data_IF_548969795097
#
_entry.id   IF_548969795097
#
_cell.length_a   1.000
_cell.length_b   1.000
_cell.length_c   1.000
_cell.angle_alpha   90.00
_cell.angle_beta   90.00
_cell.angle_gamma   90.00
#
_symmetry.space_group_name_H-M   'P 1'
#
loop_
_entity.id
_entity.type
_entity.pdbx_description
1 polymer ?
#
# COMPACT_ATOMS: atom_id res chain seq x y z
N UNK A 1 -14.25 -17.00 21.23
CA UNK A 1 -13.31 -18.06 20.34
C UNK A 1 -12.37 -17.14 20.07
N UNK A 2 -10.83 -17.57 21.09
CA UNK A 2 -9.42 -17.14 20.58
C UNK A 2 -9.60 -17.95 19.27
N UNK A 3 -9.74 -16.63 18.68
CA UNK A 3 -8.65 -17.11 17.28
C UNK A 3 -6.71 -18.42 17.28
N UNK A 4 -7.67 -19.75 16.60
CA UNK A 4 -6.22 -20.32 16.25
C UNK A 4 -5.13 -19.46 14.78
N UNK A 5 -5.45 -18.89 14.93
CA UNK A 5 -4.36 -18.26 14.01
C UNK A 5 -3.55 -17.04 14.38
N UNK A 6 -2.31 -17.02 14.15
CA UNK A 6 -1.35 -15.59 14.85
C UNK A 6 -1.28 -14.35 14.00
N UNK A 7 -1.40 -15.09 12.55
CA UNK A 7 -1.33 -13.76 11.76
C UNK A 7 -2.34 -14.28 10.22
N UNK A 8 -2.57 -13.63 9.64
CA UNK A 8 -3.75 -13.22 8.32
C UNK A 8 -2.56 -12.29 7.37
N UNK A 9 -1.51 -12.85 6.15
CA UNK A 9 -1.37 -12.48 5.24
C UNK A 9 -2.13 -12.03 3.88
N UNK A 10 -2.22 -10.75 3.58
CA UNK A 10 -2.98 -10.67 2.69
C UNK A 10 -2.16 -9.80 1.67
N UNK A 11 -2.02 -10.77 0.61
CA UNK A 11 -1.12 -10.32 -0.59
C UNK A 11 -1.83 -9.78 -1.84
N UNK A 12 -1.71 -8.23 -2.10
CA UNK A 12 -2.49 -7.82 -3.43
C UNK A 12 -1.54 -7.65 -4.47
N UNK A 13 -2.27 -8.47 -5.66
CA UNK A 13 -1.60 -8.77 -7.11
C UNK A 13 -2.18 -7.67 -7.57
N UNK A 14 -1.08 -7.24 -8.29
CA UNK A 14 -1.36 -6.06 -9.82
C UNK A 14 -0.32 -6.72 -10.90
N UNK A 15 0.00 -7.36 -11.82
CA UNK A 15 0.85 -7.95 -12.80
C UNK A 15 2.21 -8.27 -11.88
N UNK A 16 2.21 -9.31 -11.45
CA UNK A 16 3.28 -9.81 -10.21
C UNK A 16 3.63 -11.13 -10.46
N UNK A 17 3.35 -11.74 -12.24
CA UNK A 17 3.67 -12.74 -12.45
C UNK A 17 5.37 -13.08 -12.00
N UNK A 18 6.43 -12.24 -12.79
CA UNK A 18 7.68 -11.99 -12.54
C UNK A 18 8.51 -12.04 -10.79
N UNK A 19 7.69 -11.56 -10.12
CA UNK A 19 7.87 -11.14 -8.53
C UNK A 19 7.50 -12.36 -7.34
N UNK A 20 6.33 -12.61 -7.79
CA UNK A 20 5.32 -13.48 -6.92
C UNK A 20 5.77 -14.79 -6.58
N UNK A 21 6.31 -15.57 -7.45
CA UNK A 21 6.77 -16.98 -6.41
C UNK A 21 8.03 -16.15 -5.40
N UNK A 22 9.01 -14.98 -5.62
CA UNK A 22 9.84 -14.48 -4.91
C UNK A 22 9.13 -14.53 -3.29
N UNK A 23 7.77 -13.24 -3.76
CA UNK A 23 7.12 -13.23 -2.49
C UNK A 23 6.97 -13.98 -1.78
N UNK A 24 6.26 -15.51 -2.42
CA UNK A 24 5.47 -16.25 -1.55
C UNK A 24 6.09 -17.49 -0.99
N UNK A 25 7.58 -17.30 -1.52
CA UNK A 25 8.39 -18.51 -0.43
C UNK A 25 8.79 -17.30 0.63
N UNK A 26 9.42 -15.52 0.39
CA UNK A 26 9.86 -15.23 1.10
C UNK A 26 8.89 -15.16 2.49
N UNK A 27 7.53 -15.37 1.94
CA UNK A 27 6.41 -15.17 3.26
C UNK A 27 6.35 -16.59 3.93
N UNK A 28 6.20 -17.63 2.68
CA UNK A 28 6.26 -18.98 3.46
C UNK A 28 7.50 -19.56 4.67
N UNK A 29 8.39 -18.97 4.37
CA UNK A 29 9.74 -18.53 5.49
C UNK A 29 9.62 -17.83 6.28
N UNK A 30 9.51 -16.62 6.25
CA UNK A 30 8.80 -15.72 7.64
C UNK A 30 7.83 -16.56 8.00
N UNK A 31 7.38 -17.14 7.95
CA UNK A 31 5.71 -17.12 8.87
C UNK A 31 6.31 -18.47 9.32
N UNK A 32 7.19 -19.52 9.42
CA UNK A 32 8.13 -20.73 10.10
C UNK A 32 7.50 -20.45 11.20
N UNK A 33 6.97 -21.47 12.32
CA UNK A 33 6.81 -21.48 13.19
C UNK A 33 5.59 -20.43 14.00
N UNK A 34 4.94 -19.69 12.65
CA UNK A 34 3.66 -19.53 13.37
C UNK A 34 2.28 -19.95 12.90
N UNK A 35 1.08 -20.01 13.22
CA UNK A 35 -0.08 -20.26 12.95
C UNK A 35 -0.59 -19.33 12.16
N UNK A 36 -0.29 -19.15 10.60
CA UNK A 36 -0.18 -18.03 9.96
C UNK A 36 -1.28 -18.60 8.44
N UNK A 37 -1.94 -17.81 8.18
CA UNK A 37 -2.87 -18.10 6.96
C UNK A 37 -2.40 -16.92 5.65
N UNK A 38 -2.44 -17.35 4.59
CA UNK A 38 -1.77 -16.50 3.40
C UNK A 38 -2.76 -16.14 2.35
N UNK A 39 -3.40 -15.37 2.27
CA UNK A 39 -4.42 -14.80 1.16
C UNK A 39 -4.12 -14.20 0.16
N UNK A 40 -3.98 -14.73 -1.42
CA UNK A 40 -3.68 -13.89 -2.37
C UNK A 40 -5.12 -12.97 -2.75
N UNK A 41 -5.03 -11.60 -3.21
CA UNK A 41 -6.15 -10.95 -4.02
C UNK A 41 -5.61 -10.59 -5.23
N UNK A 42 -5.84 -11.48 -6.28
CA UNK A 42 -5.06 -11.02 -7.37
C UNK A 42 -6.12 -10.17 -8.69
N UNK A 43 -5.38 -9.23 -9.26
CA UNK A 43 -6.38 -8.21 -10.49
C UNK A 43 -5.38 -8.09 -11.36
N UNK A 44 -4.41 -8.68 -11.73
CA UNK A 44 -3.46 -9.15 -12.74
C UNK A 44 -3.60 -9.65 -14.10
N UNK A 45 -3.33 -9.27 -15.72
CA UNK A 45 -3.38 -9.83 -16.66
C UNK A 45 -2.48 -10.93 -17.26
N UNK A 46 -1.58 -10.76 -16.01
CA UNK A 46 -0.30 -11.24 -16.16
C UNK A 46 -0.19 -13.33 -16.42
N UNK A 47 -1.61 -13.43 -15.73
CA UNK A 47 -1.25 -14.97 -15.45
C UNK A 47 -0.85 -15.03 -13.99
N UNK A 48 -0.59 -13.90 -12.97
CA UNK A 48 -0.31 -14.51 -11.61
C UNK A 48 -0.81 -15.38 -11.26
N UNK A 49 -2.47 -15.17 -10.89
CA UNK A 49 -3.29 -16.42 -10.22
C UNK A 49 -2.49 -17.68 -10.97
N UNK A 50 -2.78 -17.82 -12.24
CA UNK A 50 -2.59 -19.39 -12.56
C UNK A 50 -1.37 -19.88 -12.12
N UNK A 51 -0.28 -18.64 -12.22
CA UNK A 51 0.97 -19.60 -11.34
C UNK A 51 1.04 -20.30 -9.94
N UNK A 52 0.28 -18.80 -8.90
CA UNK A 52 -0.18 -19.37 -7.51
C UNK A 52 -0.98 -20.31 -7.87
N UNK A 53 -2.05 -20.55 -8.15
CA UNK A 53 -2.57 -21.74 -7.92
C UNK A 53 -2.07 -23.45 -8.63
N UNK A 54 -1.05 -23.01 -9.30
CA UNK A 54 -0.46 -24.22 -9.57
C UNK A 54 0.74 -24.62 -8.83
N UNK A 55 1.74 -23.46 -8.26
CA UNK A 55 2.76 -23.77 -7.42
C UNK A 55 2.28 -23.62 -6.13
N UNK A 56 0.95 -23.28 -5.33
CA UNK A 56 0.61 -23.10 -4.04
C UNK A 56 -0.89 -23.81 -4.21
N UNK A 57 -1.50 -24.92 -4.74
CA UNK A 57 -2.96 -25.08 -4.57
C UNK A 57 -3.57 -25.16 -2.79
N UNK A 58 -3.02 -24.87 -1.92
CA UNK A 58 -3.46 -24.61 -0.56
C UNK A 58 -3.61 -23.66 -0.43
N UNK A 59 -3.15 -22.44 -1.28
CA UNK A 59 -3.46 -21.13 -0.88
C UNK A 59 -4.73 -20.68 -1.58
N UNK A 60 -5.46 -19.76 -0.36
CA UNK A 60 -6.97 -19.10 -1.30
C UNK A 60 -6.16 -17.94 -2.34
N UNK A 61 -6.57 -17.85 -3.44
CA UNK A 61 -6.99 -16.91 -4.21
C UNK A 61 -7.77 -16.50 -4.64
N UNK A 62 -7.99 -15.27 -4.25
CA UNK A 62 -9.47 -13.99 -4.65
C UNK A 62 -9.05 -13.23 -6.11
N UNK A 63 -9.34 -13.87 -6.71
CA UNK A 63 -9.45 -13.03 -8.53
C UNK A 63 -10.54 -12.04 -8.36
N UNK A 64 -10.13 -10.76 -8.94
CA UNK A 64 -10.56 -9.80 -9.47
C UNK A 64 -10.63 -9.23 -10.81
N UNK A 65 -11.64 -8.50 -11.16
CA UNK A 65 -11.12 -7.75 -12.75
C UNK A 65 -9.88 -6.92 -12.77
N UNK A 66 -9.28 -6.72 -14.28
CA UNK A 66 -8.24 -6.42 -14.30
C UNK A 66 -8.29 -4.16 -13.77
N UNK A 67 -7.94 -3.82 -13.31
CA UNK A 67 -7.90 -2.29 -12.60
C UNK A 67 -8.19 -2.48 -11.39
N UNK A 68 -8.89 -3.64 -10.64
CA UNK A 68 -9.20 -2.98 -9.28
C UNK A 68 -7.82 -3.12 -8.42
N UNK A 69 -7.79 -1.86 -7.75
CA UNK A 69 -6.89 -0.99 -6.84
C UNK A 69 -6.53 -1.94 -5.65
N UNK A 70 -5.20 -1.81 -5.16
CA UNK A 70 -4.32 -2.62 -4.26
C UNK A 70 -5.57 -2.36 -2.51
N UNK A 71 -6.04 -0.83 -2.81
CA UNK A 71 -7.31 -1.51 -1.26
C UNK A 71 -7.87 -2.17 -0.93
N UNK A 72 -8.77 -2.36 -2.33
CA UNK A 72 -9.80 -3.09 -2.28
C UNK A 72 -9.50 -4.64 -2.48
N UNK A 73 -9.00 -4.71 -2.93
CA UNK A 73 -8.00 -6.27 -3.26
C UNK A 73 -7.49 -6.32 -1.66
N UNK A 74 -6.76 -6.06 -1.28
CA UNK A 74 -6.82 -5.93 0.74
C UNK A 74 -7.81 -6.00 1.23
N UNK A 75 -8.94 -5.08 1.45
CA UNK A 75 -10.26 -5.30 1.84
C UNK A 75 -11.10 -6.70 1.69
N UNK A 76 -10.93 -6.94 0.50
CA UNK A 76 -10.91 -8.20 0.10
C UNK A 76 -10.94 -9.56 0.83
N UNK A 77 -9.36 -9.14 0.94
CA UNK A 77 -8.11 -10.38 2.04
C UNK A 77 -8.77 -10.30 3.34
N UNK A 78 -8.91 -8.99 3.85
CA UNK A 78 -9.64 -8.93 5.30
C UNK A 78 -10.61 -9.54 5.46
N UNK A 79 -11.50 -9.76 4.61
CA UNK A 79 -12.51 -10.46 4.76
C UNK A 79 -12.48 -11.80 4.97
N UNK A 80 -11.11 -12.23 4.92
CA UNK A 80 -11.19 -13.61 4.64
C UNK A 80 -10.44 -13.97 5.87
N UNK A 81 -9.64 -12.76 6.30
CA UNK A 81 -8.78 -13.23 7.65
C UNK A 81 -9.42 -14.21 8.50
N UNK A 82 -8.29 -14.45 9.34
CA UNK A 82 -8.62 -15.23 10.97
C UNK A 82 -7.58 -14.64 12.05
N UNK A 83 -6.40 -14.31 11.30
CA UNK A 83 -5.82 -13.98 12.45
C UNK A 83 -5.88 -12.59 13.34
N UNK A 84 -5.41 -13.08 14.87
CA UNK A 84 -5.04 -12.21 15.17
C UNK A 84 -4.79 -11.00 14.86
N UNK A 85 -3.42 -10.55 14.41
CA UNK A 85 -2.96 -9.94 13.52
C UNK A 85 -3.30 -10.07 11.79
N UNK A 86 -3.42 -8.91 10.97
CA UNK A 86 -3.52 -8.87 9.85
C UNK A 86 -2.47 -8.38 8.97
N UNK A 87 -1.74 -8.49 8.52
CA UNK A 87 -0.62 -8.07 7.77
C UNK A 87 -0.55 -7.82 6.42
N UNK A 88 -0.43 -6.87 5.61
CA UNK A 88 -0.89 -6.35 3.94
C UNK A 88 0.36 -6.46 3.22
N UNK A 89 0.74 -6.67 2.19
CA UNK A 89 1.63 -6.77 1.73
C UNK A 89 1.30 -6.95 -0.25
N UNK A 90 2.59 -6.81 -1.13
CA UNK A 90 2.01 -6.94 -2.57
C UNK A 90 2.64 -7.52 -3.10
N UNK A 91 2.25 -8.42 -4.28
CA UNK A 91 3.39 -9.00 -4.92
C UNK A 91 4.88 -8.97 -5.05
N UNK A 92 4.97 -7.74 -4.98
CA UNK A 92 6.38 -7.00 -5.14
C UNK A 92 7.49 -6.84 -4.34
N UNK A 93 6.81 -7.28 -3.13
CA UNK A 93 7.42 -7.04 -2.04
C UNK A 93 7.97 -8.23 -1.13
N UNK A 94 9.28 -8.35 -0.66
CA UNK A 94 9.91 -9.74 -0.44
C UNK A 94 10.48 -9.31 0.73
N UNK A 95 9.74 -10.38 1.76
CA UNK A 95 10.27 -10.07 3.18
C UNK A 95 11.45 -11.03 3.89
N UNK A 96 11.70 -10.10 5.47
CA UNK A 96 12.65 -11.09 5.73
C UNK A 96 12.06 -12.20 6.60
N UNK A 97 13.00 -13.56 6.70
CA UNK A 97 12.53 -14.13 7.43
C UNK A 97 12.09 -13.96 8.79
N UNK A 98 12.51 -12.62 9.39
CA UNK A 98 11.90 -12.33 10.88
C UNK A 98 10.83 -11.12 10.70
N UNK A 99 10.63 -11.35 9.75
CA UNK A 99 9.03 -10.69 8.91
C UNK A 99 7.98 -10.69 9.97
N UNK A 100 7.46 -11.76 9.72
CA UNK A 100 6.31 -12.29 10.42
C UNK A 100 6.17 -12.31 11.87
N UNK A 101 7.23 -12.87 12.51
CA UNK A 101 7.28 -12.34 14.37
C UNK A 101 7.88 -11.19 14.46
N UNK A 102 8.62 -10.53 14.01
CA UNK A 102 8.79 -9.04 14.40
C UNK A 102 7.01 -8.48 13.93
N UNK A 103 6.77 -8.29 13.04
CA UNK A 103 4.58 -7.72 13.46
C UNK A 103 4.09 -8.43 14.16
N UNK A 104 3.85 -9.54 14.73
CA UNK A 104 3.36 -10.20 15.96
C UNK A 104 3.65 -9.80 16.83
N UNK A 105 4.96 -9.73 17.04
CA UNK A 105 5.02 -9.01 18.77
C UNK A 105 5.25 -7.94 18.96
N UNK A 106 5.11 -7.18 18.06
CA UNK A 106 4.86 -5.70 17.77
C UNK A 106 3.48 -5.44 18.48
N UNK A 107 2.55 -6.25 17.70
CA UNK A 107 0.93 -6.18 18.06
C UNK A 107 0.76 -6.10 19.29
N UNK A 108 1.41 -6.92 19.96
CA UNK A 108 1.32 -7.21 21.51
C UNK A 108 0.90 -5.76 21.93
N UNK A 109 1.28 -4.84 22.05
CA UNK A 109 1.87 -3.35 22.60
C UNK A 109 0.70 -2.39 21.76
N UNK A 110 0.54 -2.57 20.60
CA UNK A 110 0.17 -1.52 19.61
C UNK A 110 -0.96 -2.11 18.12
N UNK A 111 -1.55 -1.02 18.17
CA UNK A 111 -2.65 -1.35 16.93
C UNK A 111 -1.99 -1.63 15.98
N UNK A 112 -0.91 -1.16 15.46
CA UNK A 112 -0.77 -1.09 14.23
C UNK A 112 1.46 -1.18 13.84
N UNK A 113 2.17 -2.59 13.58
CA UNK A 113 3.41 -2.33 13.03
C UNK A 113 3.13 -2.44 12.00
N UNK A 114 4.82 -1.49 11.20
CA UNK A 114 5.06 -1.54 9.95
C UNK A 114 6.84 -2.07 10.23
N UNK A 115 7.56 -1.70 8.96
CA UNK A 115 8.76 -1.88 8.67
C UNK A 115 9.01 -1.06 7.85
N UNK A 116 10.49 -0.51 7.78
CA UNK A 116 11.13 0.05 6.42
C UNK A 116 11.21 -0.81 5.47
N UNK A 117 11.02 -0.13 4.19
CA UNK A 117 11.22 -0.10 2.62
C UNK A 117 12.28 0.12 1.94
N UNK A 118 13.12 -1.30 1.47
CA UNK A 118 14.38 -0.54 0.90
C UNK A 118 13.84 -1.36 -0.87
N UNK A 119 14.82 -0.86 -1.45
CA UNK A 119 14.58 -1.18 -2.90
C UNK A 119 15.58 -2.80 -3.40
N UNK A 120 15.25 -3.13 -3.99
CA UNK A 120 16.23 -4.85 -4.40
C UNK A 120 17.10 -4.07 -5.08
N UNK A 121 18.91 -4.76 -4.99
CA UNK A 121 20.18 -4.25 -5.50
C UNK A 121 20.34 -4.02 -7.07
N UNK A 122 19.24 -4.98 -7.99
CA UNK A 122 19.40 -5.21 -9.34
C UNK A 122 18.34 -4.37 -9.83
N UNK A 123 18.04 -3.31 -9.07
CA UNK A 123 16.60 -2.65 -9.58
C UNK A 123 17.33 -1.63 -11.01
N UNK A 124 16.05 -1.58 -11.56
CA UNK A 124 15.86 -0.41 -13.17
C UNK A 124 15.86 0.61 -12.29
N UNK A 125 16.15 2.29 -13.16
CA UNK A 125 16.35 3.03 -13.15
C UNK A 125 14.20 3.37 -12.77
N UNK A 126 13.86 3.11 -13.45
CA UNK A 126 12.41 2.95 -13.40
C UNK A 126 11.89 2.77 -11.94
N UNK A 127 12.62 1.17 -11.64
CA UNK A 127 12.04 0.77 -9.99
C UNK A 127 12.62 2.03 -9.12
N UNK A 128 13.68 2.42 -9.15
CA UNK A 128 13.96 3.73 -8.46
C UNK A 128 12.84 5.05 -8.53
N UNK A 129 12.80 5.47 -9.31
CA UNK A 129 11.84 6.68 -9.44
C UNK A 129 9.86 5.88 -9.02
N UNK A 130 9.60 4.75 -9.24
CA UNK A 130 8.40 4.21 -8.72
C UNK A 130 8.61 4.27 -6.90
N UNK A 131 9.93 3.88 -6.46
CA UNK A 131 10.37 3.94 -4.98
C UNK A 131 10.21 4.87 -4.47
N UNK A 132 11.08 6.36 -4.88
CA UNK A 132 10.94 7.29 -4.38
C UNK A 132 10.14 7.74 -4.00
N UNK A 133 8.90 7.76 -5.15
CA UNK A 133 7.60 8.58 -5.06
C UNK A 133 6.66 7.84 -4.50
N UNK A 134 6.70 6.63 -4.09
CA UNK A 134 5.99 5.93 -2.67
C UNK A 134 6.23 5.75 -1.66
N UNK A 135 8.01 5.44 -1.52
CA UNK A 135 8.20 4.91 0.02
C UNK A 135 9.44 5.86 0.41
N UNK A 136 9.59 7.48 -0.57
CA UNK A 136 11.01 7.97 0.11
C UNK A 136 10.43 8.15 1.65
N UNK A 137 8.99 7.86 2.08
CA UNK A 137 8.86 8.28 3.51
C UNK A 137 9.32 7.26 4.72
N UNK A 138 9.54 5.98 4.04
CA UNK A 138 9.45 4.54 4.58
C UNK A 138 11.27 3.77 4.23
N UNK A 139 11.96 4.38 3.87
CA UNK A 139 13.42 4.47 4.35
C UNK A 139 13.97 4.19 5.86
N UNK A 140 14.60 3.46 6.00
CA UNK A 140 15.08 2.96 7.29
C UNK A 140 15.62 4.03 8.00
N UNK A 141 16.35 4.82 7.41
CA UNK A 141 16.74 6.48 7.66
C UNK A 141 15.23 7.06 8.17
N UNK A 142 14.76 7.39 7.71
CA UNK A 142 13.09 8.55 7.87
C UNK A 142 12.26 7.15 8.76
N UNK A 143 12.07 5.78 9.13
CA UNK A 143 11.54 5.15 9.94
C UNK A 143 12.31 4.32 10.98
N UNK A 144 12.82 5.07 11.80
CA UNK A 144 13.87 4.66 13.01
C UNK A 144 12.71 3.36 13.89
N UNK A 145 13.26 2.59 14.44
CA UNK A 145 12.70 1.74 15.38
C UNK A 145 11.55 2.62 16.56
N UNK A 146 9.96 2.16 16.45
CA UNK A 146 9.68 2.53 17.81
C UNK A 146 8.27 3.06 17.90
N UNK A 147 7.63 4.37 18.19
CA UNK A 147 6.36 4.73 18.15
C UNK A 147 6.60 5.76 16.87
N UNK A 148 5.28 5.81 16.22
CA UNK A 148 5.47 6.26 14.77
C UNK A 148 4.12 7.47 14.86
N UNK A 149 4.03 8.52 14.94
CA UNK A 149 3.31 9.76 14.84
C UNK A 149 2.81 10.14 13.15
N UNK A 150 3.74 9.39 12.52
CA UNK A 150 3.54 9.42 10.82
C UNK A 150 2.24 8.41 10.20
N UNK A 151 3.09 7.86 9.17
CA UNK A 151 2.51 6.41 8.52
C UNK A 151 3.57 5.51 8.57
N UNK A 152 3.01 4.39 8.41
CA UNK A 152 3.73 3.39 8.04
C UNK A 152 3.18 2.78 6.74
N UNK A 153 3.92 2.46 6.07
CA UNK A 153 3.84 1.69 4.79
C UNK A 153 2.48 0.57 4.41
N UNK A 154 1.21 0.72 3.79
CA UNK A 154 0.56 -0.33 3.96
C UNK A 154 1.23 -1.37 3.14
N UNK A 155 2.26 -1.79 2.76
CA UNK A 155 3.04 -2.80 1.88
C UNK A 155 3.28 -3.42 2.66
N UNK A 156 3.75 -3.02 3.74
CA UNK A 156 4.84 -3.87 4.78
C UNK A 156 4.20 -3.50 6.48
N UNK A 157 3.20 -3.55 6.28
CA UNK A 157 2.67 -3.17 7.75
C UNK A 157 1.45 -4.49 8.09
N UNK A 158 1.38 -4.50 9.47
CA UNK A 158 0.11 -5.73 10.38
C UNK A 158 -0.82 -4.67 11.58
N UNK A 159 -1.28 -5.08 11.64
CA UNK A 159 -2.65 -4.65 12.35
C UNK A 159 -3.25 -5.23 13.26
N UNK A 160 -3.60 -5.24 14.28
CA UNK A 160 -4.58 -5.87 15.33
C UNK A 160 -5.35 -6.05 14.95
N UNK A 161 -6.27 -7.27 14.61
CA UNK A 161 -8.04 -7.22 14.50
C UNK A 161 -8.74 -6.58 14.92
N UNK A 162 -8.71 -6.05 16.44
CA UNK A 162 -9.38 -5.63 17.33
C UNK A 162 -9.40 -4.20 16.97
N UNK A 163 -8.47 -3.78 16.34
CA UNK A 163 -8.37 -2.29 15.51
C UNK A 163 -8.93 -2.26 14.17
N UNK A 164 -8.55 -3.29 13.36
CA UNK A 164 -9.48 -3.18 12.02
C UNK A 164 -11.13 -3.42 12.12
N UNK A 165 -11.32 -4.03 13.15
CA UNK A 165 -13.14 -4.32 13.16
C UNK A 165 -13.24 -2.96 13.89
N UNK A 166 -12.82 -2.25 14.65
CA UNK A 166 -13.33 -1.10 14.64
C UNK A 166 -13.84 -0.05 13.66
N UNK A 167 -13.03 -0.51 13.25
CA UNK A 167 -13.53 0.26 11.61
C UNK A 167 -13.52 -0.30 10.28
N UNK A 168 -14.32 -1.10 10.57
CA UNK A 168 -14.95 -2.15 9.45
C UNK A 168 -15.53 -0.99 8.57
N UNK A 169 -16.68 -0.43 8.77
CA UNK A 169 -17.09 0.18 8.45
C UNK A 169 -16.66 1.38 7.12
N UNK A 170 -15.54 1.87 7.51
CA UNK A 170 -14.76 2.09 6.74
C UNK A 170 -14.16 1.82 5.26
N UNK A 171 -13.82 0.50 5.44
CA UNK A 171 -13.28 -0.62 4.40
C UNK A 171 -14.09 -0.96 2.81
N UNK A 172 -15.37 -0.57 2.86
CA UNK A 172 -16.30 -0.46 1.89
C UNK A 172 -15.85 -0.38 0.57
N UNK A 173 -15.08 0.68 0.38
CA UNK A 173 -14.27 1.25 -0.52
C UNK A 173 -12.85 0.58 -1.31
N UNK A 174 -12.48 0.07 0.46
CA UNK A 174 -11.00 -0.58 0.51
C UNK A 174 -10.28 -0.16 1.14
N UNK A 175 -9.68 -0.88 1.84
CA UNK A 175 -8.48 -0.12 3.13
C UNK A 175 -7.32 0.46 2.76
N UNK A 176 -7.40 1.47 3.08
CA UNK A 176 -6.81 3.01 2.24
C UNK A 176 -6.11 2.95 3.74
N UNK A 177 -5.09 3.14 3.62
CA UNK A 177 -3.77 2.86 5.31
C UNK A 177 -4.34 4.37 5.73
N UNK A 178 -4.29 5.32 4.97
CA UNK A 178 -3.66 6.92 4.95
C UNK A 178 -4.72 7.15 6.31
N UNK A 179 -5.96 6.68 5.76
CA UNK A 179 -7.46 7.24 6.57
C UNK A 179 -7.83 6.10 7.19
N UNK A 180 -6.93 4.78 7.41
CA UNK A 180 -7.91 4.02 8.57
C UNK A 180 -6.52 4.92 9.72
N UNK A 181 -5.01 5.00 9.18
CA UNK A 181 -4.09 5.34 10.43
C UNK A 181 -4.79 6.80 11.17
N UNK A 182 -5.45 7.72 10.29
CA UNK A 182 -5.83 8.90 10.27
C UNK A 182 -7.04 8.43 11.71
N UNK A 183 -8.20 7.50 11.61
CA UNK A 183 -8.85 7.47 12.30
C UNK A 183 -8.78 6.78 13.75
N UNK A 184 -7.39 5.43 13.33
CA UNK A 184 -6.88 4.95 14.82
C UNK A 184 -6.30 5.79 15.38
N UNK A 185 -5.75 6.90 14.92
CA UNK A 185 -5.36 7.62 15.76
C UNK A 185 -6.06 8.84 16.34
N UNK A 186 -7.08 9.21 15.69
CA UNK A 186 -8.54 9.90 16.23
C UNK A 186 -8.58 9.34 17.94
N UNK A 187 -8.67 7.89 17.81
CA UNK A 187 -9.85 6.60 18.68
C UNK A 187 -8.40 6.52 19.72
N UNK A 188 -7.39 7.31 19.49
CA UNK A 188 -6.11 6.95 20.56
C UNK A 188 -5.02 5.92 20.49
N UNK A 189 -5.08 5.09 19.10
CA UNK A 189 -4.79 4.53 18.58
C UNK A 189 -3.25 4.44 18.69
N UNK A 190 -2.03 3.42 18.89
CA UNK A 190 -0.79 4.09 18.33
C UNK A 190 0.01 2.73 16.95
N UNK A 191 0.53 3.48 16.57
CA UNK A 191 1.17 2.93 15.58
C UNK A 191 2.54 2.59 15.82
N UNK A 192 3.90 1.90 15.13
CA UNK A 192 5.43 1.76 15.81
C UNK A 192 5.83 0.88 14.12
N UNK A 193 7.13 1.41 14.18
CA UNK A 193 7.59 1.01 13.04
C UNK A 193 9.07 -0.24 14.02
N UNK A 194 9.67 -1.18 12.86
CA UNK A 194 10.61 -1.85 13.51
C UNK A 194 11.24 -2.36 12.39
N UNK A 195 13.06 -2.43 12.34
CA UNK A 195 13.53 -2.65 11.37
C UNK A 195 13.88 -3.65 11.30
N UNK A 196 13.40 -4.62 12.07
CA UNK A 196 13.54 -6.31 12.00
C UNK A 196 12.14 -6.71 10.60
N UNK A 197 11.56 -5.78 10.23
CA UNK A 197 10.47 -6.01 9.70
C UNK A 197 10.55 -5.14 7.72
N UNK A 198 12.10 -4.76 8.38
CA UNK A 198 12.52 -4.35 6.82
C UNK A 198 12.10 -5.21 5.95
N UNK A 199 11.65 -4.73 4.70
CA UNK A 199 11.44 -5.36 3.45
C UNK A 199 11.81 -4.72 1.74
N UNK A 200 12.12 -5.82 0.77
CA UNK A 200 12.69 -5.49 -0.40
C UNK A 200 11.52 -4.91 -1.06
N UNK A 201 11.32 -4.42 -1.61
CA UNK A 201 10.46 -3.87 -3.11
C UNK A 201 11.33 -4.00 -4.38
N UNK A 202 10.39 -5.36 -4.81
CA UNK A 202 11.43 -5.35 -6.15
C UNK A 202 10.56 -5.63 -7.43
N UNK A 203 10.03 -4.32 -8.05
CA UNK A 203 9.11 -4.35 -9.09
C UNK A 203 9.64 -4.44 -10.64
N UNK A 204 9.47 -5.46 -11.32
CA UNK A 204 9.87 -5.67 -12.41
C UNK A 204 9.16 -5.20 -13.47
N UNK A 205 7.70 -4.28 -13.45
CA UNK A 205 7.30 -4.02 -14.15
C UNK A 205 7.31 -2.89 -15.04
N UNK A 206 6.52 -2.66 -16.24
CA UNK A 206 7.53 -1.66 -17.72
C UNK A 206 6.99 -0.22 -17.03
N UNK A 207 7.35 0.42 -17.29
CA UNK A 207 7.12 1.93 -17.16
C UNK A 207 5.92 2.28 -17.65
N UNK A 208 5.08 2.10 -18.58
CA UNK A 208 3.83 2.14 -19.34
C UNK A 208 2.89 1.45 -18.29
N UNK A 209 3.08 0.31 -18.06
CA UNK A 209 1.69 -0.34 -16.86
C UNK A 209 2.18 0.79 -15.70
N UNK A 210 3.26 0.84 -15.14
CA UNK A 210 3.20 2.08 -13.84
C UNK A 210 2.44 3.11 -13.79
N UNK A 211 2.43 3.59 -14.88
CA UNK A 211 1.91 5.38 -15.62
C UNK A 211 0.67 4.90 -15.48
N UNK A 212 -0.12 3.80 -15.73
CA UNK A 212 -1.48 3.26 -15.99
C UNK A 212 -1.65 3.62 -14.82
N UNK A 213 -1.54 2.45 -14.04
CA UNK A 213 -1.51 2.48 -12.34
C UNK A 213 -1.91 3.80 -11.67
N UNK A 214 -0.62 4.19 -11.86
CA UNK A 214 -0.30 5.77 -11.18
C UNK A 214 -2.11 6.84 -11.63
N UNK A 215 -1.88 6.57 -12.97
CA UNK A 215 -2.80 7.48 -13.12
C UNK A 215 -4.21 6.69 -12.92
N UNK A 216 -4.60 5.88 -12.93
CA UNK A 216 -5.75 5.05 -12.36
C UNK A 216 -6.58 5.30 -10.71
N UNK A 217 -5.25 5.37 -9.94
CA UNK A 217 -4.86 5.81 -8.90
C UNK A 217 -5.13 7.24 -8.41
N UNK A 218 -4.61 7.94 -9.11
CA UNK A 218 -5.14 8.99 -9.16
C UNK A 218 -6.55 9.37 -9.56
N UNK A 219 -7.22 9.09 -10.38
CA UNK A 219 -8.63 9.19 -10.73
C UNK A 219 -9.42 8.64 -9.78
N UNK A 220 -8.82 7.73 -8.77
CA UNK A 220 -10.01 7.18 -8.07
C UNK A 220 -9.91 7.94 -6.71
N UNK A 221 -8.49 8.71 -6.37
CA UNK A 221 -8.34 9.48 -5.54
C UNK A 221 -9.33 10.85 -5.53
N UNK A 222 -8.86 11.42 -6.73
CA UNK A 222 -9.62 12.71 -7.45
C UNK A 222 -11.33 12.92 -7.06
N UNK A 223 -11.98 11.30 -7.58
CA UNK A 223 -13.15 11.65 -7.46
C UNK A 223 -13.59 11.45 -5.89
N UNK A 224 -12.76 10.42 -5.26
CA UNK A 224 -12.83 10.10 -3.57
C UNK A 224 -12.64 11.80 -2.74
N UNK A 225 -12.09 12.26 -3.12
CA UNK A 225 -11.84 13.76 -2.85
C UNK A 225 -13.22 14.35 -2.88
N UNK A 226 -13.76 14.72 -4.17
CA UNK A 226 -15.09 15.36 -4.53
C UNK A 226 -16.36 14.50 -3.46
N UNK A 227 -16.24 13.57 -3.51
CA UNK A 227 -17.46 12.83 -2.55
C UNK A 227 -17.29 13.08 -1.43
N UNK A 228 -16.10 13.35 -0.55
CA UNK A 228 -15.59 14.09 0.70
C UNK A 228 -15.45 15.40 0.93
N UNK A 229 -16.55 16.31 -0.56
CA UNK A 229 -16.91 17.84 -0.39
C UNK A 229 -15.39 18.47 -0.60
N UNK A 230 -14.25 18.01 -1.23
CA UNK A 230 -13.45 18.88 -1.80
C UNK A 230 -13.56 19.77 -3.29
N UNK A 231 -13.28 20.74 -3.62
CA UNK A 231 -13.76 21.48 -4.85
C UNK A 231 -13.06 21.17 -6.01
N UNK A 232 -13.88 20.80 -7.04
CA UNK A 232 -13.25 20.51 -8.08
C UNK A 232 -12.43 21.20 -8.80
N UNK A 233 -13.37 22.75 -9.00
CA UNK A 233 -11.97 23.39 -9.08
C UNK A 233 -10.51 23.90 -8.05
N UNK A 234 -10.30 23.24 -6.51
CA UNK A 234 -8.88 23.38 -6.26
C UNK A 234 -8.48 22.25 -6.73
N UNK A 235 -8.74 21.20 -7.07
CA UNK A 235 -8.02 19.70 -7.37
C UNK A 235 -7.48 19.62 -8.52
N UNK A 236 -8.57 20.46 -9.69
CA UNK A 236 -8.05 20.64 -10.88
C UNK A 236 -7.04 22.22 -10.91
N UNK A 237 -7.12 23.22 -10.28
CA UNK A 237 -6.58 24.30 -10.61
C UNK A 237 -4.79 23.97 -9.87
N UNK A 238 -5.04 22.95 -8.84
CA UNK A 238 -3.55 22.57 -8.06
C UNK A 238 -2.91 21.29 -8.99
N UNK A 239 -3.38 20.82 -9.88
CA UNK A 239 -2.49 19.74 -10.82
C UNK A 239 -1.56 19.88 -11.01
N UNK A 240 -0.84 21.39 -11.88
CA UNK A 240 -0.22 21.27 -12.22
C UNK A 240 1.02 21.39 -11.57
N UNK A 241 0.57 22.13 -9.73
CA UNK A 241 1.58 21.62 -9.16
C UNK A 241 2.32 20.62 -8.23
N UNK A 242 1.06 19.73 -7.89
CA UNK A 242 1.09 18.37 -7.49
C UNK A 242 2.50 17.52 -7.70
N UNK A 243 3.09 17.78 -9.12
CA UNK A 243 4.14 16.88 -9.61
C UNK A 243 5.68 17.66 -9.10
N UNK A 244 5.46 18.97 -8.85
CA UNK A 244 6.84 19.51 -7.97
C UNK A 244 6.80 19.30 -7.38
N UNK A 245 6.00 19.47 -6.25
CA UNK A 245 5.79 19.25 -4.93
C UNK A 245 5.88 17.65 -4.19
N UNK A 246 5.34 16.57 -5.04
CA UNK A 246 5.77 15.03 -4.93
C UNK A 246 7.45 15.06 -5.07
N UNK A 247 8.09 15.63 -6.38
CA UNK A 247 9.17 15.27 -6.45
C UNK A 247 10.09 16.39 -5.50
N UNK A 248 9.88 17.63 -5.26
CA UNK A 248 10.01 17.90 -4.06
C UNK A 248 10.52 17.56 -2.73
N UNK A 249 9.14 16.54 -2.54
CA UNK A 249 8.85 15.91 -0.68
C UNK A 249 9.88 14.74 -0.91
N UNK A 250 10.02 13.97 -2.47
CA UNK A 250 10.75 12.67 -2.02
C UNK A 250 12.18 13.40 -2.13
N UNK A 251 12.87 14.31 -2.70
CA UNK A 251 14.00 14.65 -3.21
C UNK A 251 14.69 15.49 -1.20
N UNK A 252 13.53 15.97 -0.76
CA UNK A 252 13.96 16.39 0.33
C UNK A 252 14.07 15.23 1.83
N UNK A 253 13.65 13.66 1.60
CA UNK A 253 13.99 12.80 2.01
C UNK A 253 15.30 12.10 1.83
N UNK A 254 15.78 12.07 0.36
CA UNK A 254 16.52 11.02 -0.34
C UNK A 254 17.78 11.62 -0.44
N UNK A 255 17.99 12.97 -0.29
CA UNK A 255 18.98 13.64 -0.77
C UNK A 255 19.70 14.05 0.30
N UNK A 256 19.57 13.75 1.33
CA UNK A 256 19.79 13.64 2.78
C UNK A 256 20.96 11.97 2.95
N UNK A 257 20.56 11.12 2.27
CA UNK A 257 21.30 10.01 2.25
C UNK A 257 22.32 10.13 1.00
N UNK A 258 23.73 9.97 1.00
CA UNK A 258 24.67 10.34 0.08
C UNK A 258 24.51 8.78 -1.26
N UNK A 259 24.44 8.04 -0.63
CA UNK A 259 24.15 6.70 -1.48
C UNK A 259 23.25 6.89 -2.44
N UNK A 260 21.61 7.28 -2.35
CA UNK A 260 20.92 7.59 -2.98
C UNK A 260 20.88 8.99 -4.38
N UNK A 261 21.71 9.77 -3.72
CA UNK A 261 21.84 10.84 -4.34
C UNK A 261 21.76 10.95 -5.92
N UNK A 262 22.93 10.02 -6.53
CA UNK A 262 22.72 9.70 -7.94
C UNK A 262 21.66 9.10 -8.81
N UNK A 263 21.36 8.08 -7.90
CA UNK A 263 20.28 7.42 -8.35
C UNK A 263 18.85 8.20 -8.68
N UNK A 264 18.92 8.82 -7.81
CA UNK A 264 17.56 10.37 -7.33
C UNK A 264 17.60 11.40 -8.35
N UNK A 265 18.71 11.67 -9.48
CA UNK A 265 18.93 12.57 -10.07
C UNK A 265 18.68 11.91 -11.69
N UNK A 266 19.21 10.67 -11.82
CA UNK A 266 19.19 9.66 -13.05
C UNK A 266 17.45 9.25 -13.13
N UNK A 267 16.74 9.00 -11.93
CA UNK A 267 15.35 8.74 -11.93
C UNK A 267 14.71 9.87 -11.89
N UNK A 268 14.81 11.03 -12.02
CA UNK A 268 14.38 12.63 -11.58
C UNK A 268 13.32 12.39 -12.84
N UNK A 269 13.51 11.70 -14.54
CA UNK A 269 12.46 12.34 -15.34
C UNK A 269 11.26 11.60 -15.63
N UNK A 270 11.63 10.48 -14.83
CA UNK A 270 10.69 9.25 -14.59
C UNK A 270 9.57 9.32 -13.61
N UNK A 271 10.23 10.12 -12.69
CA UNK A 271 9.89 10.54 -11.27
C UNK A 271 8.76 11.50 -11.76
N UNK A 272 9.07 12.61 -12.27
CA UNK A 272 8.25 13.34 -12.84
C UNK A 272 7.34 13.10 -13.54
N UNK A 273 7.33 12.51 -14.61
CA UNK A 273 6.64 11.63 -15.20
C UNK A 273 5.43 10.67 -14.95
N UNK A 274 5.71 9.75 -14.22
CA UNK A 274 4.92 9.58 -12.95
C UNK A 274 3.69 9.88 -11.66
N UNK A 275 4.69 11.46 -11.66
CA UNK A 275 3.81 12.18 -10.76
C UNK A 275 2.78 13.02 -11.36
N UNK A 276 3.09 13.43 -12.39
CA UNK A 276 2.25 14.04 -14.06
C UNK A 276 1.33 13.27 -14.18
N UNK A 277 1.13 11.61 -14.46
CA UNK A 277 0.20 11.08 -14.59
C UNK A 277 -0.50 10.48 -13.30
N UNK A 278 0.18 10.55 -12.41
CA UNK A 278 -1.06 10.58 -10.85
C UNK A 278 -2.24 11.81 -10.91
N UNK A 279 -1.36 13.27 -11.08
CA UNK A 279 -1.92 14.23 -10.97
C UNK A 279 -3.00 14.65 -12.75
N UNK A 280 -2.89 14.09 -13.49
CA UNK A 280 -4.01 14.02 -14.28
C UNK A 280 -4.68 13.00 -13.76
N UNK A 281 -4.68 12.10 -13.59
CA UNK A 281 -5.79 10.82 -13.00
C UNK A 281 -6.88 12.04 -12.00
N UNK A 282 -5.82 12.59 -10.79
CA UNK A 282 -6.77 13.12 -10.07
C UNK A 282 -7.20 14.13 -10.27
N UNK A 283 -6.87 15.12 -11.23
CA UNK A 283 -7.97 16.17 -12.13
C UNK A 283 -9.33 15.54 -13.02
N UNK A 284 -8.97 14.45 -13.62
CA UNK A 284 -9.54 13.73 -14.62
C UNK A 284 -10.70 12.98 -13.25
N UNK A 285 -10.83 12.28 -12.60
CA UNK A 285 -11.17 12.14 -11.67
C UNK A 285 -12.40 13.03 -11.31
N UNK A 286 -11.38 14.15 -10.44
CA UNK A 286 -12.78 15.40 -9.56
C UNK A 286 -13.17 15.60 -10.50
N UNK A 287 -12.92 15.88 -12.27
CA UNK A 287 -13.74 16.57 -12.84
C UNK A 287 -14.96 15.51 -13.70
N UNK A 288 -14.57 13.82 -13.03
CA UNK A 288 -15.57 13.18 -13.61
C UNK A 288 -16.38 12.19 -12.23
N UNK A 289 -16.21 13.10 -11.28
CA UNK A 289 -17.53 12.68 -10.00
C UNK A 289 -18.35 13.33 -10.33
N UNK A 290 -19.25 12.85 -9.59
CA UNK A 290 -20.49 13.44 -9.42
C UNK A 290 -20.52 14.13 -7.98
N UNK A 291 -20.95 15.22 -7.71
CA UNK A 291 -20.80 16.40 -6.55
C UNK A 291 -22.23 15.10 -5.69
N UNK A 292 -22.04 14.52 -4.72
CA UNK A 292 -22.88 14.33 -4.08
C UNK A 292 -24.03 15.55 -3.75
N UNK A 293 -25.06 15.37 -4.67
CA UNK A 293 -26.40 15.70 -5.06
C UNK A 293 -26.63 15.75 -2.91
N UNK A 294 -26.49 17.28 -2.38
CA UNK A 294 -27.15 17.28 -1.39
C UNK A 294 -28.51 17.06 -0.87
N UNK A 295 -28.59 16.08 0.36
CA UNK A 295 -29.43 15.94 0.83
C UNK A 295 -30.05 17.38 1.21
N UNK A 296 -30.97 17.31 0.21
CA UNK A 296 -32.09 18.82 0.63
C UNK A 296 -31.88 18.30 2.09
N UNK A 297 -31.75 19.78 3.14
CA UNK A 297 -32.52 19.74 4.33
C UNK A 297 -34.28 20.20 3.85
N UNK A 298 -35.21 19.50 3.04
CA UNK A 298 -36.50 19.73 3.24
C UNK A 298 -36.88 18.53 3.51
N UNK A 299 -37.40 17.81 4.53
CA UNK A 299 -38.74 17.11 4.82
C UNK A 299 -38.34 16.38 6.46
N UNK A 300 -38.53 17.61 7.40
CA UNK A 300 -39.13 17.79 9.07
C UNK A 300 -40.17 18.75 9.01
N UNK A 301 -40.93 18.95 8.56
CA UNK A 301 -42.50 19.70 9.10
C UNK A 301 -43.19 19.19 10.00
#
# INVERSE_FOLDING_TARGET
>A
MESDCDLTVVVACVDASRSIERCLRALEDACTGLRAQIVVADASRDGTSDLVRARWPALEVLQFPPGTLVPALWSAGLRRARGRGVAFTIGHVVVPHSWARALVSGLEDVDGVGGPLVLADDARIVDWAVFYLRYSAFLPSQLPDGPVTGEIAGDNAAYAMTALARHASSFSDGFWEVEFHRRLRADGGALQATSRATAVFSAASPFWCIARHRYAHGRHFGAARVGHGSSVLRIVGAAPFVPPVLVWRAGRRVLRERQHRLRFMLALPLLIALAAAWSAGEARGALSARPANGLRRADVA
#
